data_IF_731558500964
#
_entry.id   IF_731558500964
#
_cell.length_a   1.000
_cell.length_b   1.000
_cell.length_c   1.000
_cell.angle_alpha   90.00
_cell.angle_beta   90.00
_cell.angle_gamma   90.00
#
_symmetry.space_group_name_H-M   'P 1'
#
loop_
_entity.id
_entity.type
_entity.pdbx_description
1 polymer ?
#
# COMPACT_ATOMS: atom_id res chain seq x y z
N UNK A 1 62.29 36.38 13.12
CA UNK A 1 60.78 36.95 14.24
C UNK A 1 60.09 36.36 14.54
N UNK A 2 60.25 35.71 15.57
CA UNK A 2 58.67 35.07 16.80
C UNK A 2 58.68 36.11 18.08
N UNK A 3 57.94 36.22 18.88
CA UNK A 3 56.55 35.54 18.69
C UNK A 3 55.19 36.71 19.60
N UNK A 4 54.14 36.20 19.95
CA UNK A 4 53.16 36.44 20.81
C UNK A 4 51.27 36.18 20.35
N UNK A 5 50.53 35.91 20.79
CA UNK A 5 50.59 34.56 22.55
C UNK A 5 49.25 33.97 22.15
N UNK A 6 49.70 32.65 23.04
CA UNK A 6 48.66 31.85 23.81
C UNK A 6 47.66 32.66 24.72
N UNK A 7 46.50 31.50 24.82
CA UNK A 7 46.04 31.65 26.28
C UNK A 7 44.40 30.88 25.56
N UNK A 8 44.47 29.85 25.99
CA UNK A 8 44.36 28.72 27.08
C UNK A 8 43.27 28.81 27.88
N UNK A 9 42.32 27.56 28.22
CA UNK A 9 41.60 27.42 29.13
C UNK A 9 40.47 27.59 29.28
N UNK A 10 39.17 27.69 30.26
CA UNK A 10 39.32 26.14 30.85
C UNK A 10 37.56 25.52 30.52
N UNK A 11 37.19 24.17 30.71
CA UNK A 11 36.21 23.95 31.18
C UNK A 11 36.07 23.26 32.70
N UNK A 12 34.95 23.69 33.54
CA UNK A 12 34.68 22.61 34.43
C UNK A 12 33.21 22.35 34.42
N UNK A 13 32.94 21.02 34.94
CA UNK A 13 31.57 20.67 35.43
C UNK A 13 30.95 20.59 37.07
N UNK A 14 29.76 20.88 36.69
CA UNK A 14 29.17 20.77 38.06
C UNK A 14 28.25 19.79 38.51
N UNK A 15 28.56 18.55 38.92
CA UNK A 15 27.48 17.67 39.33
C UNK A 15 26.24 18.76 40.21
N UNK A 16 25.05 18.00 39.98
CA UNK A 16 24.02 17.67 40.85
C UNK A 16 23.08 16.47 40.86
N UNK A 17 23.39 16.07 42.07
CA UNK A 17 23.15 14.33 42.59
C UNK A 17 21.41 14.34 43.12
N UNK A 18 19.83 13.71 42.70
CA UNK A 18 19.62 12.64 43.29
C UNK A 18 18.82 13.08 45.10
N UNK A 19 17.42 13.40 45.25
CA UNK A 19 16.46 11.95 45.00
C UNK A 19 14.86 11.88 44.59
N UNK A 20 14.69 10.79 44.28
CA UNK A 20 13.98 9.74 45.41
C UNK A 20 12.33 10.53 46.22
N UNK A 21 11.50 10.00 45.49
CA UNK A 21 10.54 9.87 46.56
C UNK A 21 9.65 8.17 46.03
N UNK A 22 9.28 7.45 47.14
CA UNK A 22 8.53 6.50 46.73
C UNK A 22 7.18 6.26 47.81
N UNK A 23 6.02 6.30 47.59
CA UNK A 23 4.90 5.73 48.32
C UNK A 23 4.00 5.10 47.24
N UNK A 24 3.33 4.09 46.90
CA UNK A 24 2.62 3.06 47.78
C UNK A 24 1.73 3.42 48.22
N UNK A 25 0.77 2.48 48.02
CA UNK A 25 -0.08 1.79 48.68
C UNK A 25 -1.41 1.66 48.42
N UNK A 26 -2.12 0.24 48.31
CA UNK A 26 -2.95 -0.44 48.77
C UNK A 26 -4.60 0.34 48.49
N UNK A 27 -5.76 -0.22 48.32
CA UNK A 27 -6.06 -1.43 48.79
C UNK A 27 -7.29 -1.93 47.53
N UNK A 28 -7.43 -3.71 47.35
CA UNK A 28 -8.23 -4.11 47.66
C UNK A 28 -9.69 -4.08 47.29
N UNK A 29 -11.02 -4.61 46.95
CA UNK A 29 -11.37 -5.61 47.00
C UNK A 29 -12.56 -6.40 46.42
N UNK A 30 -12.64 -7.31 46.27
CA UNK A 30 -14.13 -8.58 46.09
C UNK A 30 -15.46 -7.92 44.90
N UNK A 31 -15.90 -8.81 44.30
CA UNK A 31 -15.67 -10.08 43.86
C UNK A 31 -16.59 -10.49 42.95
N UNK A 32 -16.69 -12.03 42.37
CA UNK A 32 -17.78 -12.34 41.28
C UNK A 32 -18.87 -13.22 41.86
N UNK A 33 -19.62 -14.26 41.21
CA UNK A 33 -20.19 -14.45 40.45
C UNK A 33 -21.37 -14.30 39.73
N UNK A 34 -22.40 -14.19 38.58
CA UNK A 34 -23.61 -15.42 37.77
C UNK A 34 -24.84 -14.44 38.04
N UNK A 35 -25.80 -15.05 37.23
CA UNK A 35 -25.47 -16.06 35.93
C UNK A 35 -26.54 -15.34 34.96
N UNK A 36 -26.39 -15.94 33.67
CA UNK A 36 -27.60 -16.43 32.63
C UNK A 36 -27.56 -15.84 32.17
N UNK A 37 -28.06 -16.00 30.75
CA UNK A 37 -29.06 -15.56 29.53
C UNK A 37 -28.51 -16.29 28.58
N UNK A 38 -28.81 -17.18 28.40
CA UNK A 38 -28.84 -18.00 26.71
C UNK A 38 -30.06 -17.00 26.07
N UNK A 39 -29.42 -16.92 24.84
CA UNK A 39 -30.74 -16.81 23.42
C UNK A 39 -29.85 -16.81 22.67
N UNK A 40 -30.61 -17.88 21.98
CA UNK A 40 -29.52 -18.49 20.31
C UNK A 40 -30.06 -17.59 19.15
N UNK A 41 -28.64 -18.04 18.67
CA UNK A 41 -29.24 -17.30 17.36
C UNK A 41 -29.64 -18.26 16.10
N UNK A 42 -30.30 -17.68 15.12
CA UNK A 42 -30.73 -18.86 14.61
C UNK A 42 -30.13 -18.37 13.02
N UNK A 43 -30.38 -20.10 12.96
CA UNK A 43 -29.66 -21.11 11.06
C UNK A 43 -29.25 -19.70 10.17
N UNK A 44 -27.94 -19.81 9.86
CA UNK A 44 -27.93 -19.03 8.94
C UNK A 44 -27.77 -20.31 7.65
N UNK A 45 -29.20 -19.92 6.85
CA UNK A 45 -29.23 -20.91 5.54
C UNK A 45 -27.81 -20.88 4.76
N UNK A 46 -27.33 -22.28 4.24
CA UNK A 46 -26.70 -22.50 3.19
C UNK A 46 -27.89 -22.61 1.49
N UNK A 47 -27.82 -21.30 1.14
CA UNK A 47 -28.36 -21.07 -0.20
C UNK A 47 -27.81 -19.82 -0.75
N UNK A 48 -26.77 -20.51 -1.56
CA UNK A 48 -26.71 -19.96 -3.08
C UNK A 48 -25.22 -20.89 -3.39
N UNK A 49 -25.68 -21.89 -4.22
CA UNK A 49 -24.45 -22.18 -5.17
C UNK A 49 -25.01 -22.22 -6.07
N UNK A 50 -24.76 -20.91 -6.66
CA UNK A 50 -24.49 -20.15 -7.92
C UNK A 50 -23.31 -21.11 -8.58
N UNK A 51 -23.14 -22.13 -8.94
CA UNK A 51 -22.11 -22.42 -9.95
C UNK A 51 -22.28 -22.40 -11.19
N UNK A 52 -21.81 -20.78 -11.56
CA UNK A 52 -21.97 -20.75 -13.03
C UNK A 52 -20.79 -20.42 -13.16
N UNK A 53 -19.68 -20.88 -13.97
CA UNK A 53 -18.35 -20.60 -14.52
C UNK A 53 -18.65 -19.03 -15.20
N UNK A 54 -18.13 -18.17 -14.09
CA UNK A 54 -17.26 -17.01 -14.45
C UNK A 54 -16.03 -16.76 -13.53
N UNK A 55 -15.51 -17.79 -13.03
CA UNK A 55 -14.09 -17.74 -12.35
C UNK A 55 -12.91 -17.79 -13.05
N UNK A 56 -12.95 -16.85 -13.96
CA UNK A 56 -11.66 -15.89 -14.91
C UNK A 56 -11.81 -14.87 -15.33
N UNK A 57 -12.90 -13.90 -14.96
CA UNK A 57 -13.24 -12.64 -16.13
C UNK A 57 -13.04 -11.52 -15.22
N UNK A 58 -12.05 -11.28 -15.20
CA UNK A 58 -11.69 -9.62 -13.89
C UNK A 58 -12.92 -9.08 -14.47
N UNK A 59 -13.52 -8.52 -13.72
CA UNK A 59 -14.87 -7.47 -13.19
C UNK A 59 -14.24 -6.27 -13.64
N UNK A 60 -13.48 -5.65 -14.98
CA UNK A 60 -13.23 -4.51 -14.81
C UNK A 60 -13.72 -3.52 -13.82
N UNK A 61 -14.49 -3.79 -13.84
CA UNK A 61 -15.70 -2.67 -12.81
C UNK A 61 -15.38 -1.95 -11.63
N UNK A 62 -14.94 -3.36 -10.76
CA UNK A 62 -14.00 -3.43 -9.47
C UNK A 62 -12.68 -2.74 -9.55
N UNK A 63 -11.88 -2.53 -10.63
CA UNK A 63 -10.60 -1.60 -10.83
C UNK A 63 -10.98 -0.17 -10.37
N UNK A 64 -10.49 0.37 -9.04
CA UNK A 64 -9.99 1.69 -9.36
C UNK A 64 -9.12 2.21 -9.17
N UNK A 65 -8.78 3.90 -9.45
CA UNK A 65 -7.40 4.30 -9.38
C UNK A 65 -6.89 5.27 -8.42
N UNK A 66 -5.98 5.70 -7.82
CA UNK A 66 -6.29 6.34 -6.50
C UNK A 66 -4.54 7.01 -6.14
N UNK A 67 -4.35 8.00 -5.98
CA UNK A 67 -2.68 8.48 -5.29
C UNK A 67 -2.49 7.85 -4.19
N UNK A 68 -1.41 7.49 -4.22
CA UNK A 68 -0.89 7.11 -2.66
C UNK A 68 -1.16 8.20 -1.41
N UNK A 69 -0.70 9.48 -2.36
CA UNK A 69 -1.48 10.38 -0.68
C UNK A 69 -2.25 11.00 -0.94
N UNK A 70 -3.76 10.44 -1.27
CA UNK A 70 -4.90 10.63 -1.25
C UNK A 70 -5.36 10.10 0.42
N UNK A 71 -6.13 10.68 1.41
CA UNK A 71 -6.90 9.83 1.91
C UNK A 71 -7.69 8.46 1.60
N UNK A 72 -7.02 7.34 2.42
CA UNK A 72 -8.04 5.95 2.35
C UNK A 72 -9.38 5.54 2.71
N UNK A 73 -10.42 6.04 1.55
CA UNK A 73 -11.70 5.46 1.67
C UNK A 73 -12.21 3.79 2.17
N UNK A 74 -13.37 4.35 2.51
CA UNK A 74 -14.16 2.58 2.65
C UNK A 74 -14.49 1.45 1.39
N UNK A 75 -14.60 2.80 0.23
CA UNK A 75 -14.96 2.05 -1.14
C UNK A 75 -13.66 1.92 -1.84
N UNK A 76 -12.29 2.08 -1.27
CA UNK A 76 -11.08 1.66 -1.90
C UNK A 76 -10.81 -0.24 -1.74
N UNK A 77 -11.25 -0.63 -1.22
CA UNK A 77 -11.03 -2.15 -1.01
C UNK A 77 -9.76 -2.42 -0.88
N UNK A 78 -9.40 -3.50 -1.38
CA UNK A 78 -7.78 -3.82 -1.27
C UNK A 78 -6.92 -3.01 -1.93
N UNK A 79 -6.40 -2.08 -1.54
CA UNK A 79 -5.01 -1.33 -1.68
C UNK A 79 -3.83 -1.27 -2.19
N UNK A 80 -3.65 -1.82 -3.68
CA UNK A 80 -2.51 -2.36 -4.35
C UNK A 80 -1.68 -1.47 -4.85
N UNK A 81 -0.29 -1.38 -4.33
CA UNK A 81 0.90 -0.39 -4.77
C UNK A 81 1.56 -1.29 -6.42
N UNK A 82 1.15 -0.13 -6.80
CA UNK A 82 1.98 -0.76 -8.69
C UNK A 82 3.25 0.16 -9.10
N UNK A 83 3.95 0.27 -7.46
CA UNK A 83 5.24 1.51 -8.00
C UNK A 83 5.89 0.33 -7.63
N UNK A 84 7.44 0.91 -8.63
CA UNK A 84 8.61 -0.17 -8.43
C UNK A 84 8.95 0.40 -7.22
N UNK A 85 9.12 1.74 -6.67
CA UNK A 85 9.73 2.03 -5.53
C UNK A 85 8.65 2.34 -4.68
N UNK A 86 8.71 2.13 -2.96
CA UNK A 86 7.92 2.77 -2.15
C UNK A 86 7.97 3.99 -2.33
N UNK A 87 6.65 4.81 -1.70
CA UNK A 87 6.48 6.15 -2.11
C UNK A 87 7.18 6.84 -0.97
N UNK A 88 7.77 8.18 -0.86
CA UNK A 88 7.96 8.67 0.52
C UNK A 88 7.45 8.88 1.20
N UNK A 89 7.00 8.95 2.46
CA UNK A 89 6.59 9.04 3.63
C UNK A 89 5.47 8.42 3.63
N UNK A 90 4.94 7.39 3.13
CA UNK A 90 3.84 6.54 3.23
C UNK A 90 4.17 5.38 4.63
N UNK A 91 3.15 5.26 5.20
CA UNK A 91 3.16 4.36 6.50
C UNK A 91 2.67 3.09 5.69
N UNK A 92 3.05 1.77 6.12
CA UNK A 92 2.92 0.53 5.28
C UNK A 92 1.22 0.11 5.73
N UNK A 93 0.82 0.78 6.79
CA UNK A 93 -0.59 0.38 6.81
C UNK A 93 -1.77 1.22 5.74
N UNK A 94 -0.95 1.67 4.70
CA UNK A 94 -1.74 2.53 3.86
C UNK A 94 -2.03 1.66 2.70
N UNK A 95 -1.14 0.43 1.88
CA UNK A 95 -1.17 -0.24 1.10
C UNK A 95 -1.31 -1.60 1.91
N UNK A 96 -2.38 -2.53 1.39
CA UNK A 96 -2.53 -3.90 1.32
C UNK A 96 -1.29 -4.74 0.57
N UNK A 97 -1.44 -4.72 -0.56
CA UNK A 97 -0.36 -5.11 -1.56
C UNK A 97 0.30 -4.83 -2.20
N UNK A 98 1.55 -5.20 -2.49
CA UNK A 98 2.40 -4.35 -3.12
C UNK A 98 3.13 -5.31 -4.81
N UNK A 99 2.42 -5.18 -5.54
CA UNK A 99 2.51 -5.82 -6.36
C UNK A 99 3.65 -4.99 -7.53
N UNK A 100 4.97 -4.92 -7.50
CA UNK A 100 6.12 -4.12 -7.47
C UNK A 100 6.55 -4.77 -9.48
N UNK A 101 5.79 -5.97 -9.56
CA UNK A 101 6.02 -6.68 -10.76
C UNK A 101 5.26 -5.89 -12.06
N UNK A 102 4.21 -5.75 -11.72
CA UNK A 102 3.49 -4.47 -12.71
C UNK A 102 3.40 -3.34 -12.62
N UNK A 103 5.03 -2.68 -11.71
CA UNK A 103 5.34 -1.42 -11.95
C UNK A 103 6.42 -1.71 -13.36
N UNK A 104 6.57 -0.19 -14.28
CA UNK A 104 7.46 -0.15 -15.36
C UNK A 104 8.78 -0.68 -14.73
N UNK A 105 9.48 -1.34 -15.61
CA UNK A 105 11.54 -1.89 -14.99
C UNK A 105 11.64 -0.43 -15.24
N UNK A 106 13.03 -0.71 -14.05
CA UNK A 106 13.79 0.67 -13.91
C UNK A 106 14.52 0.88 -15.14
N UNK A 107 14.96 0.47 -16.10
CA UNK A 107 15.16 1.79 -17.16
C UNK A 107 14.25 2.03 -18.03
N UNK A 108 12.98 1.66 -17.96
CA UNK A 108 12.16 2.03 -18.80
C UNK A 108 11.58 3.31 -17.99
N UNK A 109 11.28 3.07 -16.34
CA UNK A 109 10.84 4.27 -15.67
C UNK A 109 11.89 5.34 -15.43
N UNK A 110 13.19 5.10 -15.06
CA UNK A 110 14.37 6.08 -15.53
C UNK A 110 14.22 6.93 -17.07
N UNK A 111 14.10 6.26 -18.37
CA UNK A 111 14.12 6.49 -19.55
C UNK A 111 13.52 8.39 -19.75
N UNK A 112 11.81 7.34 -18.75
CA UNK A 112 10.99 8.55 -19.41
C UNK A 112 10.56 9.70 -17.84
N UNK A 113 11.38 9.58 -16.80
CA UNK A 113 11.62 10.23 -15.75
C UNK A 113 13.10 11.26 -16.30
N UNK A 114 13.90 10.88 -16.79
CA UNK A 114 15.12 11.80 -17.45
C UNK A 114 14.40 12.65 -18.74
N UNK A 115 13.24 12.38 -19.12
CA UNK A 115 12.87 12.94 -20.45
C UNK A 115 13.47 12.17 -21.86
N UNK A 116 13.94 11.49 -21.51
CA UNK A 116 14.39 10.92 -22.80
C UNK A 116 13.71 9.98 -23.93
N UNK A 117 12.11 9.48 -23.47
CA UNK A 117 10.89 9.08 -24.00
C UNK A 117 10.12 9.78 -24.06
N UNK A 118 9.16 10.56 -24.64
CA UNK A 118 8.24 10.34 -24.93
C UNK A 118 7.05 9.78 -24.14
N UNK A 119 5.68 10.25 -24.06
CA UNK A 119 4.85 9.33 -22.97
C UNK A 119 4.32 8.45 -24.25
N UNK A 120 4.23 8.86 -25.51
CA UNK A 120 3.70 7.90 -26.11
C UNK A 120 4.62 7.07 -26.45
N UNK A 121 5.99 6.93 -26.48
CA UNK A 121 6.69 5.93 -26.30
C UNK A 121 6.80 4.76 -25.29
N UNK A 122 6.71 5.52 -24.06
CA UNK A 122 6.52 4.79 -23.05
C UNK A 122 5.66 3.85 -22.87
N UNK A 123 4.31 4.28 -23.23
CA UNK A 123 3.28 3.82 -23.25
C UNK A 123 3.09 1.99 -23.87
N UNK A 124 3.33 2.14 -25.06
CA UNK A 124 3.89 0.53 -26.04
C UNK A 124 4.64 -0.40 -25.06
N UNK A 125 5.72 -0.04 -24.66
CA UNK A 125 6.53 -0.12 -24.08
C UNK A 125 6.67 -0.99 -22.53
N UNK A 126 5.49 -0.35 -21.90
CA UNK A 126 5.31 -0.49 -20.71
C UNK A 126 4.37 -1.84 -20.97
N UNK A 127 3.29 -1.24 -21.48
CA UNK A 127 2.31 -2.33 -22.09
C UNK A 127 2.97 -4.01 -22.08
N UNK A 128 4.22 -4.05 -23.48
CA UNK A 128 4.51 -5.06 -23.74
C UNK A 128 5.42 -5.74 -22.40
N UNK A 129 5.52 -4.72 -21.30
CA UNK A 129 6.41 -5.72 -20.17
C UNK A 129 5.35 -6.04 -19.44
N UNK A 130 4.00 -6.13 -19.59
CA UNK A 130 2.99 -6.96 -18.74
C UNK A 130 3.26 -8.26 -19.13
N UNK A 131 3.33 -9.08 -20.51
CA UNK A 131 3.50 -10.14 -20.79
C UNK A 131 4.64 -10.52 -20.26
N UNK A 132 6.06 -10.03 -19.58
CA UNK A 132 6.99 -10.86 -18.70
C UNK A 132 6.23 -11.71 -17.39
N UNK A 133 7.05 -12.92 -17.52
CA UNK A 133 6.12 -14.38 -16.54
C UNK A 133 5.70 -13.65 -15.45
N UNK A 134 6.94 -12.78 -14.58
CA UNK A 134 6.56 -12.09 -13.26
C UNK A 134 5.01 -11.26 -13.61
N UNK A 135 5.66 -10.51 -14.30
CA UNK A 135 4.42 -9.69 -14.43
C UNK A 135 2.67 -10.26 -14.82
N UNK A 136 2.87 -11.31 -15.48
CA UNK A 136 1.68 -11.76 -15.60
C UNK A 136 1.62 -12.87 -14.49
N UNK A 137 2.21 -13.78 -13.79
CA UNK A 137 2.23 -13.92 -11.94
C UNK A 137 1.36 -13.19 -11.63
N UNK A 138 2.06 -11.62 -11.42
CA UNK A 138 1.50 -10.62 -10.37
C UNK A 138 -0.07 -10.23 -10.74
N UNK A 139 -0.38 -10.17 -12.47
CA UNK A 139 -1.96 -10.11 -12.94
C UNK A 139 -2.52 -10.99 -12.42
N UNK A 140 -2.37 -12.22 -12.57
CA UNK A 140 -3.10 -13.51 -11.42
C UNK A 140 -3.67 -12.88 -10.39
N UNK A 141 -2.32 -12.59 -9.31
CA UNK A 141 -3.18 -12.86 -8.25
C UNK A 141 -3.87 -11.60 -8.26
N UNK A 142 -3.71 -9.90 -8.96
CA UNK A 142 -4.24 -8.89 -9.33
C UNK A 142 -5.86 -9.52 -9.26
N UNK A 143 -6.06 -10.40 -10.31
CA UNK A 143 -7.61 -10.97 -10.90
C UNK A 143 -8.14 -11.46 -9.61
N UNK A 144 -7.56 -12.38 -8.70
CA UNK A 144 -7.77 -13.13 -7.67
C UNK A 144 -7.63 -11.97 -6.11
N UNK A 145 -7.64 -11.08 -6.35
CA UNK A 145 -7.62 -9.57 -5.11
C UNK A 145 -9.22 -8.86 -5.86
N UNK A 146 -9.46 -8.79 -7.20
CA UNK A 146 -10.51 -7.94 -7.56
C UNK A 146 -11.76 -9.28 -7.42
N UNK A 147 -11.58 -11.36 -7.68
CA UNK A 147 -12.37 -11.84 -7.41
C UNK A 147 -13.17 -11.60 -6.21
N UNK A 148 -12.88 -11.07 -5.00
CA UNK A 148 -12.84 -11.24 -3.89
C UNK A 148 -13.57 -9.78 -3.39
N UNK A 149 -13.24 -8.51 -4.25
CA UNK A 149 -13.85 -7.79 -4.35
C UNK A 149 -13.61 -6.32 -4.48
N UNK A 150 -13.53 -5.07 -3.82
CA UNK A 150 -13.14 -3.91 -4.90
C UNK A 150 -11.61 -3.73 -4.77
N UNK A 151 -10.51 -3.27 -5.80
CA UNK A 151 -9.53 -2.79 -6.01
C UNK A 151 -9.09 -1.80 -6.18
N UNK A 152 -8.22 -1.16 -5.69
CA UNK A 152 -7.71 0.26 -5.92
C UNK A 152 -6.30 0.13 -6.16
N UNK A 153 -5.94 0.48 -7.29
CA UNK A 153 -4.55 0.63 -7.87
C UNK A 153 -3.93 2.13 -7.70
N UNK A 154 -2.53 2.13 -6.64
CA UNK A 154 -2.08 2.94 -6.00
C UNK A 154 -0.58 3.76 -7.02
N UNK A 155 -0.97 4.86 -7.30
CA UNK A 155 0.43 5.46 -7.07
C UNK A 155 1.01 6.83 -7.28
N UNK A 156 1.84 7.36 -6.98
CA UNK A 156 2.51 8.29 -6.79
C UNK A 156 2.26 9.84 -8.05
N UNK A 157 2.21 9.14 -8.95
CA UNK A 157 2.18 10.38 -9.77
C UNK A 157 0.92 11.27 -9.90
N UNK A 158 1.13 12.83 -9.94
CA UNK A 158 0.30 13.11 -10.10
C UNK A 158 -0.71 13.79 -10.83
N UNK A 159 -0.88 13.54 -11.69
CA UNK A 159 -1.17 13.36 -13.42
C UNK A 159 -1.91 11.73 -13.41
N UNK A 160 -3.07 11.34 -13.51
CA UNK A 160 -3.63 10.18 -13.59
C UNK A 160 -3.35 10.03 -15.09
N UNK A 161 -3.61 11.12 -16.03
CA UNK A 161 -3.54 10.85 -17.15
C UNK A 161 -1.90 10.22 -18.01
N UNK A 162 -1.21 10.61 -17.36
CA UNK A 162 0.56 10.27 -17.46
C UNK A 162 0.85 9.55 -16.25
N UNK A 163 -0.11 8.52 -16.53
CA UNK A 163 0.36 7.55 -14.92
C UNK A 163 0.44 5.93 -15.51
N UNK A 164 0.85 4.88 -14.84
CA UNK A 164 0.87 3.52 -15.24
C UNK A 164 -0.32 2.92 -14.81
N UNK A 165 -0.40 3.50 -13.43
CA UNK A 165 -1.97 2.63 -12.88
C UNK A 165 -3.20 3.05 -13.45
N UNK A 166 -3.45 3.96 -14.09
CA UNK A 166 -4.05 4.23 -15.72
C UNK A 166 -4.20 3.34 -16.48
N UNK A 167 -2.81 3.22 -17.24
CA UNK A 167 -2.39 2.58 -18.30
C UNK A 167 -2.90 1.12 -18.05
N UNK A 168 -2.26 0.31 -16.21
CA UNK A 168 -2.89 -1.16 -15.84
C UNK A 168 -3.80 -0.81 -15.78
N UNK A 169 -5.16 0.19 -15.10
CA UNK A 169 -6.63 -0.22 -14.98
C UNK A 169 -7.39 -0.13 -16.49
N UNK A 170 -6.91 0.46 -17.30
CA UNK A 170 -7.43 0.70 -19.23
C UNK A 170 -7.24 -0.62 -19.66
N UNK A 171 -5.76 -1.31 -19.41
CA UNK A 171 -5.32 -2.63 -20.11
C UNK A 171 -6.39 -3.96 -19.52
N UNK A 172 -6.48 -3.91 -18.21
CA UNK A 172 -7.06 -4.81 -17.83
C UNK A 172 -8.73 -4.87 -17.67
N UNK A 173 -8.92 -3.35 -18.70
CA UNK A 173 -10.43 -3.02 -18.67
C UNK A 173 -10.79 -3.66 -20.38
N UNK A 174 -9.51 -3.42 -21.36
CA UNK A 174 -9.64 -3.86 -22.74
C UNK A 174 -9.57 -5.36 -22.79
N UNK A 175 -8.74 -5.90 -22.00
CA UNK A 175 -8.66 -7.26 -21.67
C UNK A 175 -10.28 -8.31 -21.21
N UNK A 176 -11.05 -7.60 -20.14
CA UNK A 176 -12.29 -7.79 -20.06
C UNK A 176 -13.53 -7.73 -21.33
N UNK A 177 -13.18 -6.99 -21.72
CA UNK A 177 -14.46 -6.13 -22.93
C UNK A 177 -14.20 -6.91 -24.09
N UNK A 178 -12.93 -7.63 -24.06
CA UNK A 178 -12.83 -8.14 -25.87
C UNK A 178 -12.42 -9.79 -25.64
N UNK A 179 -13.20 -10.15 -24.70
CA UNK A 179 -12.92 -11.93 -24.59
C UNK A 179 -14.14 -12.46 -23.96
#
# INVERSE_FOLDING_TARGET
MAPARKSSRSRPAHSAVRPRSKRSATRRSTAAPSPRARRASPAASPGSTSSGSSAGRLRADRIATKRIYEPAGSADGTRVLVMRYWPRGIRRDRVDVWLRELAPIVPLLRSYLDGKITWAQYTPRYLAGLARPEAVAALAQLHELAARGPVTLLCGCPDPQQCHRTLLQNHLRSMAEGA
#
